data_IF_672273913864
#
_entry.id   IF_672273913864
#
_cell.length_a   1.000
_cell.length_b   1.000
_cell.length_c   1.000
_cell.angle_alpha   90.00
_cell.angle_beta   90.00
_cell.angle_gamma   90.00
#
_symmetry.space_group_name_H-M   'P 1'
#
loop_
_entity.id
_entity.type
_entity.pdbx_description
1 polymer ?
#
# COMPACT_ATOMS: atom_id res chain seq x y z
N UNK A 1 -17.25 5.00 -36.82
CA UNK A 1 -16.64 6.44 -36.55
C UNK A 1 -15.11 6.31 -36.61
N UNK A 2 -14.44 6.31 -37.64
CA UNK A 2 -12.99 6.51 -37.76
C UNK A 2 -12.42 7.58 -36.81
N UNK A 3 -12.19 7.47 -35.25
CA UNK A 3 -11.65 8.77 -34.70
C UNK A 3 -9.81 9.03 -34.97
N UNK A 4 -9.88 10.09 -35.46
CA UNK A 4 -8.55 10.90 -35.93
C UNK A 4 -8.05 10.85 -34.57
N UNK A 5 -7.25 9.87 -34.31
CA UNK A 5 -6.49 10.18 -33.52
C UNK A 5 -4.62 11.06 -33.62
N UNK A 6 -4.43 11.81 -33.27
CA UNK A 6 -2.91 13.10 -33.37
C UNK A 6 -2.35 12.39 -32.37
N UNK A 7 -0.99 12.09 -32.49
CA UNK A 7 0.16 12.44 -30.99
C UNK A 7 0.81 13.17 -31.76
N UNK A 8 1.44 14.70 -31.10
CA UNK A 8 2.41 15.50 -31.20
C UNK A 8 1.68 16.13 -32.66
N UNK A 9 0.47 16.19 -32.98
CA UNK A 9 0.31 16.76 -34.20
C UNK A 9 0.09 15.61 -35.19
N UNK A 10 0.50 15.09 -35.47
CA UNK A 10 0.86 13.90 -36.37
C UNK A 10 -0.13 12.26 -36.39
N UNK A 11 -1.08 11.84 -37.43
CA UNK A 11 -2.17 10.99 -37.46
C UNK A 11 -1.24 9.57 -36.82
N UNK A 12 -2.07 8.84 -35.96
CA UNK A 12 -1.32 7.82 -35.75
C UNK A 12 -2.54 7.13 -35.24
N UNK A 13 -2.54 5.48 -34.49
CA UNK A 13 -3.38 4.55 -34.15
C UNK A 13 -2.95 4.43 -33.24
N UNK A 14 -3.91 4.66 -31.86
CA UNK A 14 -3.49 3.92 -30.71
C UNK A 14 -3.83 2.76 -30.68
N UNK A 15 -2.81 1.70 -29.78
CA UNK A 15 -2.97 0.37 -29.78
C UNK A 15 -3.45 -0.11 -27.94
N UNK A 16 -4.24 -0.17 -27.80
CA UNK A 16 -4.43 0.04 -25.99
C UNK A 16 -4.19 -1.55 -25.70
N UNK A 17 -3.52 -2.06 -25.00
CA UNK A 17 -3.36 -3.58 -23.95
C UNK A 17 -4.34 -3.13 -22.73
N UNK A 18 -5.52 -4.42 -22.49
CA UNK A 18 -5.62 -4.48 -21.01
C UNK A 18 -5.26 -6.05 -20.93
N UNK A 19 -5.06 -5.53 -19.53
CA UNK A 19 -4.67 -7.15 -18.77
C UNK A 19 -6.12 -8.05 -18.49
N UNK A 20 -6.17 -9.07 -18.95
CA UNK A 20 -7.02 -10.00 -17.98
C UNK A 20 -6.71 -10.11 -16.40
N UNK A 21 -8.18 -10.26 -15.61
CA UNK A 21 -8.35 -10.32 -14.42
C UNK A 21 -7.00 -11.44 -13.56
N UNK A 22 -6.42 -10.97 -12.87
CA UNK A 22 -5.70 -11.73 -12.20
C UNK A 22 -4.09 -11.72 -13.07
N UNK A 23 -3.94 -10.73 -13.62
CA UNK A 23 -2.46 -10.95 -14.56
C UNK A 23 -1.79 -9.63 -13.78
N UNK A 24 -0.54 -9.96 -13.61
CA UNK A 24 0.62 -8.78 -13.20
C UNK A 24 0.60 -7.91 -13.88
N UNK A 25 0.52 -6.66 -13.94
CA UNK A 25 0.72 -5.78 -14.66
C UNK A 25 2.13 -5.59 -15.01
N UNK A 26 3.15 -5.21 -14.25
CA UNK A 26 4.49 -5.15 -14.48
C UNK A 26 4.94 -6.08 -15.31
N UNK A 27 4.92 -7.25 -14.94
CA UNK A 27 5.31 -8.85 -15.93
C UNK A 27 4.57 -8.44 -17.54
N UNK A 28 3.45 -8.26 -17.39
CA UNK A 28 3.20 -8.18 -19.04
C UNK A 28 3.53 -6.47 -19.57
N UNK A 29 3.76 -5.65 -18.93
CA UNK A 29 4.12 -4.13 -19.56
C UNK A 29 5.89 -4.42 -19.59
N UNK A 30 6.66 -4.95 -19.17
CA UNK A 30 7.89 -5.82 -19.73
C UNK A 30 7.99 -6.29 -20.33
N UNK A 31 7.19 -7.31 -20.70
CA UNK A 31 7.03 -8.57 -22.05
C UNK A 31 7.14 -7.85 -22.59
N UNK A 32 5.70 -6.91 -23.57
CA UNK A 32 5.92 -5.65 -24.08
C UNK A 32 6.89 -4.78 -24.43
N UNK A 33 7.45 -4.39 -23.87
CA UNK A 33 8.61 -3.59 -24.15
C UNK A 33 9.43 -4.38 -24.55
N UNK A 34 10.08 -5.47 -24.13
CA UNK A 34 10.84 -6.47 -24.65
C UNK A 34 10.48 -6.45 -26.24
N UNK A 35 9.71 -7.08 -26.44
CA UNK A 35 8.87 -6.94 -28.02
C UNK A 35 8.83 -6.03 -28.65
N UNK A 36 8.72 -4.63 -28.37
CA UNK A 36 8.70 -3.33 -29.19
C UNK A 36 9.30 -3.28 -30.30
N UNK A 37 10.79 -3.43 -29.48
CA UNK A 37 11.77 -3.76 -30.92
C UNK A 37 11.79 -4.49 -32.10
N UNK A 38 11.00 -6.03 -32.02
CA UNK A 38 10.91 -6.55 -32.99
C UNK A 38 9.87 -6.42 -33.40
N UNK A 39 8.99 -5.76 -33.25
CA UNK A 39 7.42 -5.73 -34.13
C UNK A 39 8.04 -4.30 -34.67
N UNK A 40 8.53 -3.48 -34.16
CA UNK A 40 9.09 -1.97 -34.46
C UNK A 40 9.95 -2.64 -36.40
N UNK A 41 10.54 -3.57 -36.33
CA UNK A 41 11.90 -4.29 -37.42
C UNK A 41 10.70 -4.35 -38.53
N UNK A 42 9.72 -5.16 -38.15
CA UNK A 42 8.01 -5.44 -39.15
C UNK A 42 7.27 -4.64 -39.58
N UNK A 43 7.08 -3.18 -39.13
CA UNK A 43 6.55 -2.09 -39.42
C UNK A 43 7.20 -1.34 -40.89
N UNK A 44 6.35 -0.51 -41.30
CA UNK A 44 7.35 0.38 -42.55
C UNK A 44 7.90 1.43 -42.14
N UNK A 45 9.12 1.77 -42.49
CA UNK A 45 10.33 2.39 -42.25
C UNK A 45 9.56 4.24 -41.82
N UNK A 46 8.40 4.74 -42.25
CA UNK A 46 7.34 5.36 -41.97
C UNK A 46 6.30 5.66 -40.89
N UNK A 47 6.30 4.37 -39.96
CA UNK A 47 5.32 3.86 -38.59
C UNK A 47 6.70 4.00 -37.68
N UNK A 48 6.35 4.82 -37.12
CA UNK A 48 7.04 5.12 -35.27
C UNK A 48 5.94 4.24 -34.10
N UNK A 49 6.59 3.65 -33.73
CA UNK A 49 5.96 3.00 -32.06
C UNK A 49 6.49 3.66 -31.22
N UNK A 50 5.46 4.17 -30.25
CA UNK A 50 6.03 5.56 -29.03
C UNK A 50 5.11 4.70 -27.74
N UNK A 51 5.39 4.59 -27.01
CA UNK A 51 4.75 4.16 -25.62
C UNK A 51 4.55 5.47 -25.23
N UNK A 52 2.52 5.94 -25.37
CA UNK A 52 2.23 7.23 -24.45
C UNK A 52 2.00 6.92 -23.11
N UNK A 53 1.45 5.82 -22.36
CA UNK A 53 1.03 5.58 -20.88
C UNK A 53 1.40 3.97 -20.43
N UNK A 54 1.89 3.94 -19.81
CA UNK A 54 2.49 2.70 -18.82
C UNK A 54 1.83 2.76 -17.45
N UNK A 55 0.83 1.94 -17.18
CA UNK A 55 0.10 2.05 -16.22
C UNK A 55 0.92 0.72 -15.33
N UNK A 56 2.49 0.26 -15.40
CA UNK A 56 2.96 -0.63 -14.62
C UNK A 56 4.03 0.81 -14.00
N UNK A 57 4.69 1.65 -14.65
CA UNK A 57 5.35 2.57 -13.94
C UNK A 57 4.59 3.50 -12.39
N UNK A 58 3.30 3.50 -12.53
CA UNK A 58 2.05 4.15 -11.60
C UNK A 58 2.37 3.10 -10.44
N UNK A 59 2.02 1.60 -10.50
CA UNK A 59 2.79 0.82 -9.48
C UNK A 59 4.20 0.88 -8.85
N UNK A 60 5.28 1.30 -9.50
CA UNK A 60 6.45 0.88 -9.71
C UNK A 60 6.58 2.00 -8.09
N UNK A 61 6.18 3.29 -8.80
CA UNK A 61 6.45 4.61 -7.72
C UNK A 61 5.45 4.33 -6.80
N UNK A 62 4.64 3.76 -6.75
CA UNK A 62 3.58 3.30 -5.83
C UNK A 62 4.39 2.69 -4.24
N UNK A 63 5.23 1.65 -4.93
CA UNK A 63 6.06 0.69 -4.74
C UNK A 63 7.45 1.53 -3.69
N UNK A 64 7.85 2.41 -4.23
CA UNK A 64 9.09 3.23 -4.18
C UNK A 64 8.23 4.13 -3.07
N UNK A 65 7.25 4.72 -3.37
CA UNK A 65 6.76 5.57 -2.18
C UNK A 65 6.26 5.56 -0.76
N UNK A 66 6.14 3.66 -0.92
CA UNK A 66 5.69 2.78 0.14
C UNK A 66 7.12 2.82 0.69
N UNK A 67 8.11 2.21 0.42
CA UNK A 67 9.27 1.98 0.79
C UNK A 67 10.39 3.50 1.73
N UNK A 68 9.69 4.69 1.03
CA UNK A 68 10.37 5.63 1.98
C UNK A 68 9.59 6.15 2.79
N UNK A 69 8.04 5.82 2.24
CA UNK A 69 7.09 5.91 4.04
C UNK A 69 7.51 4.90 4.79
N UNK A 70 7.64 3.85 4.61
CA UNK A 70 8.43 2.83 5.38
C UNK A 70 9.02 3.48 6.83
N UNK A 71 10.13 3.63 5.37
CA UNK A 71 11.62 3.99 6.39
C UNK A 71 11.81 5.45 6.89
N UNK A 72 10.31 6.56 6.45
CA UNK A 72 10.99 7.97 7.15
C UNK A 72 9.65 7.17 8.39
N UNK A 73 8.91 6.36 8.40
CA UNK A 73 7.92 6.38 9.63
C UNK A 73 8.84 5.39 10.23
N UNK A 74 9.99 4.72 10.31
CA UNK A 74 10.57 3.99 11.25
C UNK A 74 11.74 4.67 11.96
N UNK A 75 11.91 5.77 11.10
CA UNK A 75 13.00 6.84 11.86
C UNK A 75 12.18 7.72 13.07
N UNK A 76 10.74 8.59 12.72
CA UNK A 76 9.71 8.94 12.85
C UNK A 76 9.64 8.50 14.24
N UNK A 77 9.87 7.42 14.47
CA UNK A 77 9.19 6.37 15.19
C UNK A 77 10.21 5.89 16.43
N UNK A 78 11.45 6.07 15.86
CA UNK A 78 12.34 6.01 16.71
C UNK A 78 12.99 7.03 17.59
N UNK A 79 12.53 8.00 16.72
CA UNK A 79 12.85 9.32 17.81
C UNK A 79 11.76 9.80 18.41
N UNK A 80 9.96 9.79 18.08
CA UNK A 80 9.45 9.87 19.01
C UNK A 80 9.58 9.31 20.46
N UNK A 81 9.58 7.72 20.48
CA UNK A 81 9.47 6.08 20.59
C UNK A 81 10.97 6.86 22.02
N UNK A 82 11.74 7.42 21.61
CA UNK A 82 13.36 7.74 22.98
C UNK A 82 13.09 8.87 23.09
N UNK A 83 11.91 10.09 23.05
CA UNK A 83 12.31 11.11 22.91
C UNK A 83 10.96 10.83 24.55
N UNK A 84 9.70 10.06 24.30
CA UNK A 84 8.82 10.01 25.30
C UNK A 84 9.12 8.75 26.25
N UNK A 85 9.05 7.76 25.68
CA UNK A 85 9.57 6.89 26.70
C UNK A 85 11.10 6.53 27.55
N UNK A 86 12.65 7.14 26.77
CA UNK A 86 13.70 6.87 26.85
C UNK A 86 14.10 5.95 27.56
N UNK A 87 13.60 4.39 26.48
CA UNK A 87 13.99 3.29 26.48
C UNK A 87 13.93 2.61 25.24
N UNK A 88 15.55 1.95 25.16
CA UNK A 88 15.52 1.37 24.22
C UNK A 88 14.92 0.48 23.37
N UNK A 89 14.98 -0.69 24.57
CA UNK A 89 13.47 -2.12 24.83
C UNK A 89 12.53 -1.57 23.71
N UNK A 90 11.64 -0.57 24.58
CA UNK A 90 10.54 -0.41 23.63
C UNK A 90 10.70 0.49 22.60
N UNK A 91 11.67 0.81 22.17
CA UNK A 91 11.94 1.35 21.12
C UNK A 91 12.01 0.35 20.07
N UNK A 92 12.32 -0.60 20.25
CA UNK A 92 12.84 -2.12 19.88
C UNK A 92 11.51 -3.06 18.97
N UNK A 93 10.90 -3.00 20.30
CA UNK A 93 9.36 -3.52 20.20
C UNK A 93 8.71 -2.80 19.14
N UNK A 94 8.47 -1.58 19.15
CA UNK A 94 7.41 -1.12 18.35
C UNK A 94 8.04 -0.90 16.98
N UNK A 95 9.75 -0.92 17.01
CA UNK A 95 9.96 -1.18 15.43
C UNK A 95 9.69 -2.11 14.73
N UNK A 96 9.43 -3.49 15.98
CA UNK A 96 9.50 -5.21 15.22
C UNK A 96 8.24 -4.63 14.73
N UNK A 97 7.16 -4.37 15.24
CA UNK A 97 5.73 -4.47 14.73
C UNK A 97 5.64 -4.19 12.91
N UNK A 98 6.21 -3.14 12.61
CA UNK A 98 6.18 -2.64 11.80
C UNK A 98 6.51 -4.03 10.42
N UNK A 99 7.71 -4.36 10.41
CA UNK A 99 8.02 -5.90 9.21
C UNK A 99 6.97 -6.57 9.78
N UNK A 100 6.20 -6.91 10.93
CA UNK A 100 5.81 -8.25 11.34
C UNK A 100 4.05 -8.09 10.79
N UNK A 101 3.43 -6.77 10.78
CA UNK A 101 2.15 -6.25 10.13
C UNK A 101 2.26 -6.22 8.75
N UNK A 102 3.59 -5.67 8.45
CA UNK A 102 3.52 -6.20 6.96
C UNK A 102 3.43 -7.48 6.28
N UNK A 103 4.52 -8.27 6.96
CA UNK A 103 5.08 -9.23 6.40
C UNK A 103 2.98 -10.55 6.71
N UNK A 104 2.77 -10.13 7.54
CA UNK A 104 1.04 -10.57 7.94
C UNK A 104 -0.16 -9.71 6.59
N UNK A 105 0.59 -8.45 6.12
CA UNK A 105 -0.42 -7.75 5.11
C UNK A 105 -0.35 -8.86 4.10
N UNK A 106 0.84 -9.09 3.87
CA UNK A 106 1.60 -9.56 2.50
C UNK A 106 0.77 -10.79 2.39
N UNK A 107 1.28 -11.94 3.30
CA UNK A 107 0.48 -13.12 3.74
C UNK A 107 -1.36 -12.99 3.58
N UNK A 108 -1.71 -12.56 3.73
CA UNK A 108 -3.59 -12.44 3.67
C UNK A 108 -3.45 -12.08 1.98
N UNK A 109 -2.92 -11.21 1.56
CA UNK A 109 -2.79 -10.61 0.10
C UNK A 109 -2.79 -11.66 -0.63
N UNK A 110 -1.52 -12.35 -0.46
CA UNK A 110 -1.47 -13.72 -1.31
C UNK A 110 -2.31 -14.53 -0.82
N UNK A 111 -2.81 -15.14 -0.06
CA UNK A 111 -3.62 -16.14 0.11
C UNK A 111 -5.39 -15.81 -0.10
N UNK A 112 -5.36 -14.25 -0.27
CA UNK A 112 -6.93 -14.31 -1.00
C UNK A 112 -6.73 -13.95 -2.53
N UNK A 113 -5.40 -14.18 -3.20
CA UNK A 113 -5.21 -13.76 -4.42
C UNK A 113 -5.37 -12.30 -5.03
N UNK A 114 -5.58 -11.40 -4.09
CA UNK A 114 -5.52 -10.13 -4.00
C UNK A 114 -4.19 -9.79 -4.86
N UNK A 115 -4.19 -8.95 -5.64
CA UNK A 115 -2.95 -8.41 -6.73
C UNK A 115 -2.64 -7.00 -6.14
N UNK A 116 -1.58 -6.60 -5.94
CA UNK A 116 -1.06 -4.83 -5.46
C UNK A 116 -1.27 -3.95 -6.41
N UNK A 117 -2.30 -3.25 -5.89
CA UNK A 117 -2.57 -1.79 -6.81
C UNK A 117 -2.46 -0.62 -6.07
N UNK A 118 -2.18 0.49 -6.70
CA UNK A 118 -2.27 1.67 -5.89
C UNK A 118 -2.95 1.68 -4.63
N UNK A 119 -4.49 1.66 -5.01
CA UNK A 119 -5.35 1.80 -3.56
C UNK A 119 -4.93 0.45 -2.21
N UNK A 120 -4.24 -0.65 -2.47
CA UNK A 120 -3.77 -1.68 -1.80
C UNK A 120 -2.97 -1.10 -1.04
N UNK A 121 -1.82 -0.63 -1.95
CA UNK A 121 -0.28 -0.10 -1.22
C UNK A 121 -0.90 1.13 -0.63
N UNK A 122 -1.41 2.30 -0.84
CA UNK A 122 -2.12 3.02 0.18
C UNK A 122 -2.53 2.73 1.09
N UNK A 123 -3.58 1.76 1.07
CA UNK A 123 -4.07 1.60 2.62
C UNK A 123 -2.98 0.48 3.33
N UNK A 124 -2.08 -0.03 2.40
CA UNK A 124 -1.35 -0.29 3.73
C UNK A 124 -0.17 0.36 4.32
N UNK A 125 0.38 1.29 3.88
CA UNK A 125 0.58 2.73 4.18
C UNK A 125 0.14 3.46 5.23
N UNK A 126 -1.38 3.05 5.46
CA UNK A 126 -2.22 3.95 6.45
C UNK A 126 -2.29 2.74 7.43
N UNK A 127 -2.45 1.88 6.78
CA UNK A 127 -2.46 0.44 8.72
C UNK A 127 -1.38 0.65 9.15
N UNK A 128 0.17 0.42 8.50
CA UNK A 128 1.31 0.82 9.42
C UNK A 128 1.00 1.78 10.18
N UNK A 129 0.74 3.18 9.76
CA UNK A 129 1.03 3.87 10.92
C UNK A 129 -0.12 3.77 12.02
N UNK A 130 -1.54 3.24 12.30
CA UNK A 130 -2.22 3.01 13.13
C UNK A 130 -1.92 1.41 14.23
N UNK A 131 -1.18 0.67 13.13
CA UNK A 131 -0.84 -0.29 14.03
C UNK A 131 0.43 -0.25 14.97
N UNK A 132 1.28 1.24 14.42
CA UNK A 132 2.29 1.63 14.91
C UNK A 132 1.26 2.58 15.98
N UNK A 133 0.74 3.06 16.16
CA UNK A 133 -0.49 4.29 17.11
C UNK A 133 -0.46 3.28 18.32
N UNK A 134 -1.28 1.91 18.11
CA UNK A 134 -2.00 1.02 18.85
C UNK A 134 -0.59 0.13 20.02
N UNK A 135 0.54 0.29 18.71
CA UNK A 135 1.44 -0.25 19.98
C UNK A 135 2.06 0.66 20.79
N UNK A 136 2.39 2.02 20.58
CA UNK A 136 2.65 2.67 21.33
C UNK A 136 1.83 2.82 22.77
N UNK A 137 0.29 2.87 22.06
CA UNK A 137 -0.57 2.93 23.43
C UNK A 137 -0.49 1.84 24.48
N UNK A 138 -0.10 0.89 24.01
CA UNK A 138 -0.26 -0.77 24.80
C UNK A 138 1.27 -0.55 25.35
N UNK A 139 2.26 -0.16 24.67
CA UNK A 139 3.75 -0.36 25.18
C UNK A 139 3.85 0.82 26.26
N UNK A 140 2.96 1.87 26.38
CA UNK A 140 3.20 3.26 27.31
C UNK A 140 2.76 2.99 28.13
N UNK A 141 1.50 1.91 28.15
CA UNK A 141 0.61 1.62 29.25
C UNK A 141 1.68 0.62 30.26
N UNK A 142 1.93 -0.59 29.34
CA UNK A 142 2.89 -1.19 30.10
C UNK A 142 4.44 -0.76 30.55
N UNK A 143 4.79 0.26 30.29
CA UNK A 143 5.94 1.31 30.88
C UNK A 143 5.40 1.83 32.37
N UNK A 144 4.21 2.57 32.40
CA UNK A 144 3.83 2.99 33.35
C UNK A 144 3.84 2.33 34.40
N UNK A 145 2.81 0.76 33.99
CA UNK A 145 3.00 -0.22 34.88
C UNK A 145 4.14 -0.44 36.24
N UNK A 146 5.03 -1.11 34.92
CA UNK A 146 6.60 -1.16 35.32
C UNK A 146 6.95 -0.29 36.22
N UNK A 147 7.11 1.16 36.26
CA UNK A 147 7.60 2.16 36.69
C UNK A 147 6.72 2.37 37.93
N UNK A 148 5.60 1.83 38.21
CA UNK A 148 4.94 1.76 39.13
C UNK A 148 5.57 0.82 40.59
N UNK A 149 5.95 -0.26 39.81
CA UNK A 149 7.23 -1.27 40.90
C UNK A 149 6.07 -2.55 40.46
N UNK A 150 5.69 -2.51 39.19
CA UNK A 150 4.84 -3.91 38.94
C UNK A 150 5.57 -4.58 37.99
N UNK A 151 5.85 -6.19 38.59
CA UNK A 151 6.73 -7.01 37.74
C UNK A 151 6.41 -7.04 35.87
N UNK A 152 7.75 -7.09 35.61
CA UNK A 152 7.32 -6.99 33.93
C UNK A 152 6.08 -7.75 33.23
N UNK A 153 6.21 -8.75 33.54
CA UNK A 153 5.37 -9.76 33.20
C UNK A 153 3.96 -9.56 33.73
N UNK A 154 3.66 -9.20 34.30
CA UNK A 154 2.39 -8.67 35.29
C UNK A 154 1.93 -7.55 35.24
N UNK A 155 2.38 -6.73 34.26
CA UNK A 155 2.91 -5.54 33.59
C UNK A 155 1.71 -5.65 32.52
N UNK A 156 2.89 -6.21 31.59
CA UNK A 156 2.29 -6.52 30.03
C UNK A 156 0.64 -7.03 29.96
N UNK A 157 0.22 -7.92 31.53
CA UNK A 157 -0.97 -8.78 31.48
C UNK A 157 -2.38 -7.80 31.59
N UNK A 158 -1.51 -7.18 32.97
CA UNK A 158 -2.92 -5.89 33.16
C UNK A 158 -2.95 -4.74 32.50
N UNK A 159 -1.83 -4.15 32.18
CA UNK A 159 -1.92 -3.30 31.46
C UNK A 159 -1.86 -3.19 29.69
N UNK A 160 -1.94 -4.42 29.36
CA UNK A 160 -2.77 -4.72 28.03
C UNK A 160 -4.02 -4.89 27.84
N UNK A 161 -4.61 -5.76 29.28
CA UNK A 161 -6.27 -5.64 29.59
C UNK A 161 -6.51 -4.55 29.83
N UNK A 162 -6.50 -3.22 30.22
CA UNK A 162 -7.14 -2.03 30.32
C UNK A 162 -7.06 -1.16 29.26
N UNK A 163 -6.14 -1.74 27.96
CA UNK A 163 -6.29 -0.78 26.73
C UNK A 163 -6.80 -1.61 25.90
N UNK A 164 -6.93 -2.70 25.50
CA UNK A 164 -7.50 -3.75 24.56
C UNK A 164 -8.85 -3.04 23.86
N UNK A 165 -9.67 -2.71 24.79
CA UNK A 165 -11.49 -2.51 24.36
C UNK A 165 -10.92 -1.25 23.75
N UNK A 166 -9.86 0.15 24.06
CA UNK A 166 -9.25 1.07 22.89
C UNK A 166 -8.74 0.46 21.79
N UNK A 167 -8.18 -0.35 21.68
CA UNK A 167 -7.36 -0.66 20.37
C UNK A 167 -8.08 -1.28 19.55
N UNK A 168 -9.20 -2.11 19.79
CA UNK A 168 -10.34 -2.99 19.34
C UNK A 168 -11.36 -1.70 18.80
N UNK A 169 -11.71 -0.62 19.62
CA UNK A 169 -12.80 0.21 19.32
C UNK A 169 -11.94 1.30 17.78
N UNK A 170 -10.92 1.37 18.22
CA UNK A 170 -10.00 2.43 16.86
C UNK A 170 -9.81 1.40 15.78
N UNK A 171 -9.55 0.03 15.60
CA UNK A 171 -9.63 -0.87 14.66
C UNK A 171 -11.24 -0.53 14.14
N UNK A 172 -11.58 -0.84 14.93
CA UNK A 172 -13.35 -0.74 14.37
C UNK A 172 -13.74 0.22 13.62
N UNK A 173 -13.70 1.90 14.23
CA UNK A 173 -13.89 2.55 13.75
C UNK A 173 -13.01 2.67 12.08
N UNK A 174 -12.11 2.24 12.11
CA UNK A 174 -11.36 2.63 10.85
C UNK A 174 -11.61 1.71 10.04
N UNK A 175 -12.60 -0.08 10.18
CA UNK A 175 -12.75 -0.73 9.48
C UNK A 175 -14.40 -0.11 9.11
N UNK A 176 -15.05 0.39 9.67
CA UNK A 176 -16.79 0.94 9.46
C UNK A 176 -16.25 2.13 8.46
N UNK A 177 -15.10 2.92 8.70
CA UNK A 177 -14.80 4.20 8.06
C UNK A 177 -14.52 3.50 6.37
N UNK A 178 -13.48 2.61 6.15
CA UNK A 178 -13.10 2.14 4.80
C UNK A 178 -14.28 1.01 4.27
N UNK A 179 -14.91 -0.14 5.11
CA UNK A 179 -16.35 -0.64 4.60
C UNK A 179 -16.98 -0.49 3.58
N UNK A 180 -17.58 1.32 3.65
CA UNK A 180 -18.11 1.76 2.17
C UNK A 180 -17.56 2.28 1.34
N UNK A 181 -16.26 2.33 1.73
CA UNK A 181 -15.18 2.52 0.39
C UNK A 181 -15.10 1.46 -0.74
N UNK A 182 -15.20 -0.04 0.27
CA UNK A 182 -14.98 -1.08 -0.90
C UNK A 182 -16.65 -1.53 -1.53
N UNK A 183 -17.34 -1.59 -0.83
CA UNK A 183 -18.83 -1.32 -1.14
C UNK A 183 -19.37 -0.28 -2.28
N UNK A 184 -18.62 0.86 -2.48
CA UNK A 184 -19.29 1.66 -3.48
C UNK A 184 -18.81 0.76 -4.79
N UNK A 185 -20.27 0.06 -5.78
CA UNK A 185 -19.94 -0.39 -6.95
C UNK A 185 -19.22 0.26 -7.80
N UNK A 186 -18.52 -0.38 -8.47
CA UNK A 186 -17.73 0.17 -9.60
C UNK A 186 -19.02 0.45 -11.35
N UNK A 187 -20.18 0.89 -10.60
CA UNK A 187 -21.09 1.31 -11.45
C UNK A 187 -21.20 2.49 -11.92
N UNK A 188 -20.34 3.40 -11.29
CA UNK A 188 -20.02 4.65 -12.11
C UNK A 188 -19.50 4.67 -13.02
N UNK A 189 -18.87 3.36 -13.66
CA UNK A 189 -18.11 3.15 -15.04
C UNK A 189 -19.28 3.07 -16.10
N UNK A 190 -20.38 3.31 -15.73
CA UNK A 190 -21.43 2.51 -16.48
C UNK A 190 -22.28 4.33 -16.81
N UNK A 191 -21.74 5.21 -15.75
CA UNK A 191 -22.74 6.58 -16.73
C UNK A 191 -22.11 7.21 -17.47
N UNK A 192 -20.84 6.84 -18.12
CA UNK A 192 -20.18 7.29 -19.17
C UNK A 192 -19.86 6.40 -20.53
N UNK A 193 -21.55 5.65 -20.54
CA UNK A 193 -21.78 5.62 -22.15
C UNK A 193 -22.07 6.20 -23.29
N UNK A 194 -21.89 7.46 -23.20
CA UNK A 194 -22.98 8.38 -24.25
C UNK A 194 -23.43 7.70 -25.69
N UNK A 195 -24.88 7.33 -25.44
CA UNK A 195 -25.51 6.70 -26.51
C UNK A 195 -25.32 8.02 -28.07
#
# INVERSE_FOLDING_TARGET
ATMDERVNGQRGVRVMFQKQSGANTVNIVHEIQSRLPEIQKTLPKDVKMELIFEGSQEITDAIGSLSETILYAFIFVVLVVMAFLGRWRATLIICMTIPVSLICSFIYLFATGSTLNIISLSSLSIAIGMVVDDAIVVLENITTHIERGSNPKEAAIYATNEVWLSVIATTLVVVAVFLPLTMVPLSLIHISEPT
#
